data_IF_243624657856
#
_entry.id   IF_243624657856
#
_cell.length_a   1.000
_cell.length_b   1.000
_cell.length_c   1.000
_cell.angle_alpha   90.00
_cell.angle_beta   90.00
_cell.angle_gamma   90.00
#
_symmetry.space_group_name_H-M   'P 1'
#
loop_
_entity.id
_entity.type
_entity.pdbx_description
1 polymer ?
#
# COMPACT_ATOMS: atom_id res chain seq x y z
N UNK A 1 -36.03 -8.42 -8.53
CA UNK A 1 -34.94 -7.81 -7.71
C UNK A 1 -34.15 -7.68 -8.91
N UNK A 2 -33.54 -6.67 -9.24
CA UNK A 2 -32.81 -6.64 -10.41
C UNK A 2 -31.16 -6.40 -10.15
N UNK A 3 -31.10 -6.02 -9.20
CA UNK A 3 -30.06 -6.62 -8.01
C UNK A 3 -29.53 -8.09 -8.17
N UNK A 4 -30.44 -9.07 -8.12
CA UNK A 4 -30.01 -10.29 -8.58
C UNK A 4 -30.17 -10.72 -9.73
N UNK A 5 -30.16 -10.01 -10.69
CA UNK A 5 -30.17 -10.58 -11.80
C UNK A 5 -28.92 -10.58 -12.73
N UNK A 6 -28.82 -12.22 -13.19
CA UNK A 6 -27.24 -12.48 -13.20
C UNK A 6 -26.46 -11.30 -14.23
N UNK A 7 -27.18 -11.28 -15.54
CA UNK A 7 -26.42 -10.04 -16.11
C UNK A 7 -26.01 -8.82 -15.38
N UNK A 8 -26.83 -8.03 -14.21
CA UNK A 8 -26.34 -7.43 -13.82
C UNK A 8 -25.12 -7.08 -12.70
N UNK A 9 -25.55 -8.24 -12.02
CA UNK A 9 -23.90 -8.77 -11.04
C UNK A 9 -22.83 -9.16 -11.62
N UNK A 10 -22.43 -10.20 -13.27
CA UNK A 10 -21.77 -9.94 -14.28
C UNK A 10 -21.10 -9.17 -15.04
N UNK A 11 -22.27 -7.74 -15.01
CA UNK A 11 -21.31 -6.75 -15.34
C UNK A 11 -21.05 -5.68 -14.18
N UNK A 12 -20.98 -5.68 -12.72
CA UNK A 12 -20.70 -5.22 -11.95
C UNK A 12 -19.24 -5.90 -11.58
N UNK A 13 -19.51 -7.49 -11.50
CA UNK A 13 -18.17 -7.93 -10.92
C UNK A 13 -16.97 -7.84 -11.79
N UNK A 14 -17.44 -7.81 -13.55
CA UNK A 14 -16.25 -7.56 -15.04
C UNK A 14 -16.01 -6.17 -14.91
N UNK A 15 -16.84 -5.02 -14.88
CA UNK A 15 -16.24 -4.16 -14.76
C UNK A 15 -15.64 -3.78 -13.57
N UNK A 16 -16.00 -4.08 -12.59
CA UNK A 16 -14.90 -3.22 -10.98
C UNK A 16 -13.32 -4.26 -11.43
N UNK A 17 -13.53 -5.57 -11.89
CA UNK A 17 -12.25 -6.42 -12.35
C UNK A 17 -11.38 -5.78 -12.94
N UNK A 18 -11.67 -5.22 -14.28
CA UNK A 18 -11.35 -4.68 -15.52
C UNK A 18 -10.70 -3.76 -15.46
N UNK A 19 -11.08 -2.95 -13.87
CA UNK A 19 -10.90 -1.31 -13.68
C UNK A 19 -9.63 -1.39 -12.60
N UNK A 20 -9.66 -2.64 -11.81
CA UNK A 20 -8.16 -2.95 -10.55
C UNK A 20 -7.36 -3.64 -11.76
N UNK A 21 -7.48 -4.30 -12.72
CA UNK A 21 -6.54 -4.65 -13.06
C UNK A 21 -5.81 -3.90 -13.98
N UNK A 22 -6.56 -2.76 -14.84
CA UNK A 22 -5.89 -1.39 -15.59
C UNK A 22 -5.47 -0.68 -14.60
N UNK A 23 -5.87 -0.20 -13.30
CA UNK A 23 -5.28 0.30 -12.50
C UNK A 23 -4.13 -0.46 -11.38
N UNK A 24 -3.86 -1.48 -11.48
CA UNK A 24 -2.53 -2.12 -11.00
C UNK A 24 -1.31 -2.62 -11.90
N UNK A 25 -1.98 -2.51 -13.21
CA UNK A 25 -0.95 -2.38 -14.48
C UNK A 25 -0.15 -1.08 -14.30
N UNK A 26 -1.05 -0.12 -14.48
CA UNK A 26 -0.69 1.36 -14.21
C UNK A 26 0.05 1.38 -12.80
N UNK A 27 -0.31 0.80 -11.69
CA UNK A 27 0.46 1.35 -10.45
C UNK A 27 -0.37 1.57 -9.55
N UNK A 28 -1.56 2.34 -9.87
CA UNK A 28 -2.31 2.97 -9.40
C UNK A 28 -2.80 2.13 -7.63
N UNK A 29 -2.54 3.00 -6.80
CA UNK A 29 -3.19 2.65 -5.29
C UNK A 29 -4.48 2.35 -5.45
N UNK A 30 -5.73 1.70 -5.67
CA UNK A 30 -7.07 1.40 -6.11
C UNK A 30 -7.57 0.42 -5.39
N UNK A 31 -8.54 0.34 -4.68
CA UNK A 31 -9.50 -0.38 -3.69
C UNK A 31 -10.02 -1.30 -4.89
N UNK A 32 -10.46 -2.51 -4.02
CA UNK A 32 -11.58 -3.44 -4.80
C UNK A 32 -13.17 -2.50 -4.77
N UNK A 33 -13.25 -2.24 -3.06
CA UNK A 33 -14.33 -1.57 -3.04
C UNK A 33 -14.87 -0.69 -3.58
N UNK A 34 -13.87 0.31 -3.76
CA UNK A 34 -13.96 1.87 -4.64
C UNK A 34 -15.08 1.28 -6.32
N UNK A 35 -14.18 0.33 -6.81
CA UNK A 35 -13.98 -0.07 -8.45
C UNK A 35 -15.61 -0.79 -8.06
N UNK A 36 -16.28 -1.71 -7.04
CA UNK A 36 -17.25 -2.50 -6.87
C UNK A 36 -18.56 -0.72 -6.66
N UNK A 37 -18.11 -0.13 -5.67
CA UNK A 37 -19.32 0.91 -5.72
C UNK A 37 -19.60 1.55 -7.40
N UNK A 38 -18.18 1.75 -8.04
CA UNK A 38 -18.14 2.71 -9.41
C UNK A 38 -19.02 2.01 -10.10
N UNK A 39 -18.94 0.53 -10.16
CA UNK A 39 -18.99 -0.50 -11.42
C UNK A 39 -20.96 -0.69 -10.96
N UNK A 40 -21.31 -0.78 -9.51
CA UNK A 40 -22.57 -1.02 -9.36
C UNK A 40 -23.31 0.46 -9.17
N UNK A 41 -22.62 1.36 -9.46
CA UNK A 41 -23.15 2.35 -9.76
C UNK A 41 -23.94 2.87 -11.54
N UNK A 42 -22.54 2.53 -12.13
CA UNK A 42 -22.64 2.20 -13.74
C UNK A 42 -23.93 1.62 -14.17
N UNK A 43 -23.56 0.13 -13.31
CA UNK A 43 -24.44 -0.83 -13.79
C UNK A 43 -26.06 -0.80 -13.48
N UNK A 44 -26.47 -0.44 -12.12
CA UNK A 44 -27.44 0.47 -11.94
C UNK A 44 -28.44 1.62 -12.73
N UNK A 45 -27.37 2.57 -13.21
CA UNK A 45 -27.54 3.71 -14.18
C UNK A 45 -28.27 3.06 -15.31
N UNK A 46 -27.23 2.46 -16.24
CA UNK A 46 -27.04 1.13 -17.56
C UNK A 46 -29.03 0.52 -16.52
N UNK A 47 -29.32 -0.25 -16.14
CA UNK A 47 -30.00 -1.81 -15.68
C UNK A 47 -31.67 -0.20 -15.38
N UNK A 48 -31.28 1.04 -15.08
CA UNK A 48 -32.55 1.94 -15.35
C UNK A 48 -32.89 2.20 -16.62
N UNK A 49 -32.09 3.08 -17.37
CA UNK A 49 -32.22 3.05 -18.25
C UNK A 49 -32.35 2.65 -19.17
N UNK A 50 -32.11 1.35 -19.27
CA UNK A 50 -32.91 -0.09 -20.41
C UNK A 50 -33.78 -0.64 -20.35
N UNK A 51 -34.19 -0.56 -18.78
CA UNK A 51 -35.55 -1.40 -17.89
C UNK A 51 -37.11 -1.02 -17.23
N UNK A 52 -36.06 0.68 -17.04
CA UNK A 52 -36.81 1.71 -16.23
C UNK A 52 -36.74 1.04 -14.10
N UNK A 53 -35.96 0.66 -14.10
CA UNK A 53 -35.59 -0.64 -12.81
C UNK A 53 -35.29 0.69 -11.68
N UNK A 54 -35.71 0.74 -10.40
CA UNK A 54 -35.05 1.50 -9.48
C UNK A 54 -33.89 1.71 -8.83
N UNK A 55 -33.53 2.55 -9.08
CA UNK A 55 -32.21 2.67 -8.52
C UNK A 55 -32.21 2.77 -7.22
N UNK A 56 -31.93 1.89 -6.04
CA UNK A 56 -31.63 2.15 -4.44
C UNK A 56 -30.51 3.30 -4.06
N UNK A 57 -30.46 3.99 -4.75
CA UNK A 57 -29.42 5.37 -4.24
C UNK A 57 -29.07 5.08 -2.92
N UNK A 58 -30.13 5.78 -2.27
CA UNK A 58 -29.70 5.33 -0.73
C UNK A 58 -29.08 3.95 -0.36
N UNK A 59 -29.31 3.14 -0.58
CA UNK A 59 -28.99 2.01 0.02
C UNK A 59 -27.47 2.05 -0.43
N UNK A 60 -27.22 2.28 -1.76
CA UNK A 60 -25.78 2.38 -2.36
C UNK A 60 -25.05 3.66 -1.43
N UNK A 61 -25.45 4.54 -1.64
CA UNK A 61 -24.56 5.73 -0.33
C UNK A 61 -24.32 5.31 1.18
N UNK A 62 -25.51 5.00 1.68
CA UNK A 62 -25.26 4.40 3.16
C UNK A 62 -24.00 3.01 3.17
N UNK A 63 -23.78 2.49 2.38
CA UNK A 63 -23.58 0.93 2.78
C UNK A 63 -21.61 0.91 1.82
N UNK A 64 -22.29 2.02 1.18
CA UNK A 64 -20.73 1.75 0.44
C UNK A 64 -19.79 3.34 0.21
N UNK A 65 -20.59 4.09 -0.14
CA UNK A 65 -20.01 5.47 -0.33
C UNK A 65 -19.57 5.80 0.70
N UNK A 66 -20.87 6.24 2.07
CA UNK A 66 -19.55 6.75 3.50
C UNK A 66 -18.65 6.38 3.82
N UNK A 67 -18.43 4.91 3.74
CA UNK A 67 -17.37 3.79 4.64
C UNK A 67 -16.35 4.29 3.60
N UNK A 68 -16.33 4.56 2.57
CA UNK A 68 -15.40 4.50 1.74
C UNK A 68 -14.96 6.02 1.38
N UNK A 69 -15.25 6.95 1.94
CA UNK A 69 -14.99 8.54 2.45
C UNK A 69 -14.46 8.28 3.99
N UNK A 70 -15.33 7.81 5.00
CA UNK A 70 -15.31 8.28 6.35
C UNK A 70 -13.86 7.09 6.80
N UNK A 71 -13.77 6.06 6.16
CA UNK A 71 -12.71 5.38 6.72
C UNK A 71 -11.02 5.74 6.64
N UNK A 72 -10.59 6.04 5.41
CA UNK A 72 -9.72 7.22 5.35
C UNK A 72 -9.31 8.25 6.74
N UNK A 73 -10.20 8.90 6.85
CA UNK A 73 -10.22 10.36 7.74
C UNK A 73 -10.18 9.19 9.11
N UNK A 74 -10.89 8.30 9.61
CA UNK A 74 -10.47 7.72 10.56
C UNK A 74 -9.38 6.85 11.01
N UNK A 75 -8.63 6.66 10.19
CA UNK A 75 -7.17 6.50 10.11
C UNK A 75 -6.03 7.46 10.17
N UNK A 76 -6.44 8.39 9.46
CA UNK A 76 -5.78 9.29 9.71
C UNK A 76 -5.80 10.14 11.22
N UNK A 77 -6.93 10.21 11.70
CA UNK A 77 -7.22 11.14 13.09
C UNK A 77 -6.77 9.82 13.78
N UNK A 78 -6.69 8.54 13.88
CA UNK A 78 -6.35 7.36 14.68
C UNK A 78 -4.37 7.67 14.96
N UNK A 79 -3.76 7.66 13.16
CA UNK A 79 -2.13 7.72 13.47
C UNK A 79 -2.11 9.27 14.20
N UNK A 80 -2.50 10.04 13.78
CA UNK A 80 -2.53 11.70 14.44
C UNK A 80 -2.16 11.73 16.00
N UNK A 81 -3.08 10.68 16.48
CA UNK A 81 -3.23 10.16 18.10
C UNK A 81 -2.08 9.11 18.15
N UNK A 82 -2.09 8.44 17.88
CA UNK A 82 -0.98 7.44 18.61
C UNK A 82 0.35 7.06 17.75
N UNK A 83 0.45 7.82 16.92
CA UNK A 83 1.84 7.47 16.62
C UNK A 83 2.54 8.90 17.41
N UNK A 84 2.14 10.16 18.32
CA UNK A 84 2.84 10.92 18.93
C UNK A 84 3.12 9.69 20.15
N UNK A 85 1.97 9.28 20.67
CA UNK A 85 2.16 8.20 22.00
C UNK A 85 3.16 7.15 21.86
N UNK A 86 3.26 6.40 20.61
CA UNK A 86 4.29 5.46 20.45
C UNK A 86 5.84 6.22 20.11
N UNK A 87 5.88 7.12 20.13
CA UNK A 87 6.94 7.82 19.89
C UNK A 87 7.48 8.25 21.60
N UNK A 88 6.84 9.17 21.71
CA UNK A 88 7.00 9.83 23.57
C UNK A 88 7.74 7.87 24.57
N UNK A 89 6.32 7.10 24.25
CA UNK A 89 7.37 5.82 24.62
C UNK A 89 8.28 5.48 24.35
N UNK A 90 8.77 5.31 23.08
CA UNK A 90 10.00 4.62 22.37
C UNK A 90 11.02 5.82 23.08
N UNK A 91 10.86 6.85 23.23
CA UNK A 91 11.84 7.40 23.33
C UNK A 91 12.36 7.78 25.04
N UNK A 92 11.32 7.36 25.85
CA UNK A 92 11.17 7.56 27.57
C UNK A 92 11.98 5.82 27.62
N UNK A 93 11.78 4.83 27.00
CA UNK A 93 12.48 3.56 26.76
C UNK A 93 14.02 3.41 26.16
N UNK A 94 14.32 4.79 26.10
CA UNK A 94 15.98 4.68 25.47
C UNK A 94 16.09 4.67 24.28
N UNK A 95 15.21 4.46 23.29
CA UNK A 95 15.52 3.61 22.17
C UNK A 95 15.21 5.33 21.50
N UNK A 96 16.89 5.57 20.71
CA UNK A 96 17.08 6.80 20.17
C UNK A 96 17.04 5.86 18.72
N UNK A 97 17.24 7.29 17.56
CA UNK A 97 17.17 7.23 16.08
C UNK A 97 18.70 7.69 15.72
N UNK A 98 18.97 6.21 15.58
CA UNK A 98 20.78 6.93 14.93
C UNK A 98 20.82 7.15 13.34
N UNK A 99 21.64 8.09 12.99
CA UNK A 99 21.90 7.67 11.24
C UNK A 99 23.08 7.29 11.06
N UNK A 100 23.33 6.43 10.51
CA UNK A 100 23.93 5.59 9.88
C UNK A 100 24.96 6.48 8.59
N UNK A 101 26.12 7.02 8.59
CA UNK A 101 26.73 7.70 7.74
C UNK A 101 27.68 6.75 7.02
N UNK A 102 27.23 6.25 6.05
CA UNK A 102 27.88 5.47 4.88
C UNK A 102 28.92 6.24 4.36
N UNK A 103 30.15 5.77 5.00
CA UNK A 103 31.25 6.49 4.11
C UNK A 103 31.90 5.25 3.21
N UNK A 104 31.67 5.56 1.90
CA UNK A 104 32.64 4.53 0.81
C UNK A 104 32.56 3.31 0.44
N UNK A 105 31.89 3.06 0.42
CA UNK A 105 31.95 1.39 0.07
C UNK A 105 32.24 1.26 -1.53
N UNK A 106 33.93 1.61 -1.89
CA UNK A 106 33.94 1.17 -3.33
C UNK A 106 35.48 1.60 -3.46
N UNK A 107 36.60 0.27 -3.05
CA UNK A 107 37.51 0.43 -3.45
C UNK A 107 37.76 0.86 -5.00
N UNK A 108 37.76 1.23 -5.42
CA UNK A 108 37.92 1.40 -7.22
C UNK A 108 38.55 0.85 -7.94
N UNK A 109 40.20 0.58 -7.07
CA UNK A 109 41.27 0.01 -7.64
C UNK A 109 42.04 -0.10 -6.53
N UNK A 110 42.52 -1.48 -6.83
CA UNK A 110 44.34 -2.20 -5.45
C UNK A 110 44.86 -2.16 -6.62
N UNK A 111 46.02 -1.18 -6.41
CA UNK A 111 47.42 -1.17 -7.22
C UNK A 111 48.27 -2.33 -7.02
N UNK A 112 49.02 -3.19 -7.07
CA UNK A 112 49.68 -3.95 -6.74
C UNK A 112 50.89 -3.20 -6.20
N UNK A 113 51.28 -3.17 -5.17
CA UNK A 113 52.64 -1.92 -4.72
C UNK A 113 53.51 -3.38 -4.82
N UNK A 114 54.33 -3.18 -5.71
CA UNK A 114 55.89 -3.53 -6.07
C UNK A 114 56.98 -3.74 -4.52
N UNK A 115 56.94 -4.62 -3.64
CA UNK A 115 57.30 -4.50 -2.21
C UNK A 115 58.82 -6.03 -1.88
N UNK A 116 59.51 -6.35 -2.23
CA UNK A 116 60.87 -7.05 -1.40
C UNK A 116 60.84 -6.18 0.19
N UNK A 117 61.16 -7.25 0.95
CA UNK A 117 61.32 -7.67 2.22
C UNK A 117 61.89 -6.76 2.93
N UNK A 118 61.43 -5.41 3.55
CA UNK A 118 62.73 -4.84 4.56
C UNK A 118 62.23 -3.11 4.40
N UNK A 119 61.17 -3.15 3.68
CA UNK A 119 60.98 -1.42 3.81
C UNK A 119 59.96 -0.86 4.20
N UNK A 120 60.44 0.56 4.87
CA UNK A 120 59.19 1.27 5.66
C UNK A 120 58.01 1.23 5.03
N UNK A 121 56.90 1.04 5.59
CA UNK A 121 55.72 1.07 4.47
C UNK A 121 55.36 2.81 4.33
N UNK A 122 55.50 3.42 5.51
CA UNK A 122 54.73 4.95 5.28
C UNK A 122 55.42 5.83 4.18
N UNK A 123 56.91 5.72 3.95
CA UNK A 123 57.72 6.69 3.03
C UNK A 123 57.48 6.16 1.34
N UNK A 124 57.23 4.89 1.47
CA UNK A 124 57.08 4.69 0.23
C UNK A 124 55.37 4.49 -0.72
N UNK A 125 55.00 5.27 0.25
CA UNK A 125 53.63 5.85 -0.15
C UNK A 125 53.93 7.65 -0.92
N UNK A 126 55.25 7.86 -1.36
CA UNK A 126 55.64 8.92 -1.72
C UNK A 126 54.99 8.99 -3.48
N UNK A 127 54.24 9.53 -4.38
CA UNK A 127 53.86 9.84 -5.28
C UNK A 127 54.63 8.32 -6.05
N UNK A 128 54.00 7.93 -6.70
CA UNK A 128 53.99 7.09 -8.60
C UNK A 128 54.24 8.44 -9.32
N UNK A 129 55.27 8.81 -9.66
CA UNK A 129 56.07 9.67 -10.88
C UNK A 129 54.85 10.05 -11.85
N UNK A 130 54.09 8.99 -11.67
CA UNK A 130 53.50 8.87 -13.49
C UNK A 130 51.67 9.16 -13.02
N UNK A 131 51.54 9.93 -11.86
CA UNK A 131 49.96 10.54 -11.76
C UNK A 131 49.86 11.82 -11.86
N UNK A 132 49.67 11.87 -13.27
CA UNK A 132 49.11 13.26 -13.68
C UNK A 132 47.76 13.28 -13.82
N UNK A 133 46.68 13.07 -13.06
CA UNK A 133 45.96 13.36 -12.83
C UNK A 133 44.64 14.22 -11.63
N UNK A 134 44.27 15.28 -12.15
CA UNK A 134 43.54 16.36 -11.73
C UNK A 134 42.67 15.98 -10.73
N UNK A 135 42.92 15.16 -9.83
CA UNK A 135 41.29 14.54 -8.74
C UNK A 135 41.85 14.40 -7.45
N UNK A 136 41.58 15.81 -6.49
CA UNK A 136 41.42 15.80 -5.46
C UNK A 136 40.96 14.48 -4.92
N UNK A 137 41.10 13.83 -3.89
CA UNK A 137 40.34 12.67 -2.98
C UNK A 137 38.96 13.56 -2.64
N UNK A 138 38.14 13.10 -3.68
CA UNK A 138 36.49 13.05 -3.79
C UNK A 138 35.81 12.43 -2.54
N UNK A 139 35.43 13.02 -1.57
CA UNK A 139 34.70 11.87 -0.21
C UNK A 139 32.95 12.32 -1.08
N UNK A 140 32.25 11.14 -1.80
CA UNK A 140 31.16 10.91 -1.69
C UNK A 140 30.25 10.69 -0.55
N UNK A 141 29.71 12.25 -0.52
CA UNK A 141 28.44 11.38 0.78
C UNK A 141 27.94 10.68 0.24
N UNK A 142 26.94 9.78 0.74
CA UNK A 142 25.83 8.74 -0.15
C UNK A 142 24.70 9.89 -0.41
N UNK A 143 23.52 9.86 -1.49
CA UNK A 143 22.74 10.82 -1.04
C UNK A 143 21.69 10.36 -0.34
N UNK A 144 21.10 11.00 0.50
CA UNK A 144 20.71 11.28 1.66
C UNK A 144 19.64 10.01 1.82
N UNK A 145 19.24 9.85 0.82
CA UNK A 145 17.60 9.03 -0.11
C UNK A 145 18.20 7.60 0.58
N UNK A 146 19.96 7.13 0.57
CA UNK A 146 20.44 5.88 1.15
C UNK A 146 20.90 6.08 2.38
N UNK A 147 20.39 6.98 3.29
CA UNK A 147 20.72 6.89 4.73
C UNK A 147 19.69 6.31 5.69
N UNK A 148 19.98 5.00 6.04
CA UNK A 148 18.84 4.16 6.75
C UNK A 148 19.19 4.41 8.14
N UNK A 149 18.15 5.17 8.88
CA UNK A 149 18.02 5.58 10.37
C UNK A 149 17.84 4.12 11.10
N UNK A 150 18.60 3.55 11.79
CA UNK A 150 18.44 2.80 12.41
C UNK A 150 17.73 2.82 14.26
N UNK A 151 17.27 1.99 14.98
CA UNK A 151 16.76 1.96 16.13
C UNK A 151 17.98 1.26 17.14
N UNK A 152 18.85 2.28 17.51
CA UNK A 152 19.57 1.50 18.49
C UNK A 152 18.84 1.72 20.07
N UNK A 153 19.49 0.41 21.24
CA UNK A 153 18.70 0.40 22.43
C UNK A 153 18.33 -0.69 22.54
N UNK A 154 17.64 -0.95 23.62
CA UNK A 154 17.59 -2.57 24.57
C UNK A 154 16.42 -2.34 25.26
N UNK A 155 15.37 -3.18 24.60
CA UNK A 155 13.98 -3.57 25.25
C UNK A 155 13.42 -4.95 26.13
N UNK A 156 13.51 -5.00 27.24
CA UNK A 156 13.89 -6.30 27.53
C UNK A 156 15.03 -6.87 27.78
N UNK A 157 16.27 -6.14 26.98
CA UNK A 157 17.63 -7.33 27.33
C UNK A 157 17.24 -7.98 25.05
N UNK A 158 16.32 -7.53 24.78
CA UNK A 158 16.19 -7.95 23.58
C UNK A 158 16.50 -6.39 22.89
N UNK A 159 17.08 -6.70 21.42
CA UNK A 159 18.10 -5.47 20.53
C UNK A 159 16.69 -4.98 19.91
N UNK A 160 16.09 -3.56 19.86
CA UNK A 160 15.24 -2.68 19.39
C UNK A 160 14.90 -2.77 18.39
N UNK A 161 15.84 -2.82 17.63
CA UNK A 161 16.06 -3.07 15.77
C UNK A 161 15.30 -3.91 15.72
N UNK A 162 15.49 -5.09 16.17
CA UNK A 162 15.15 -7.01 15.73
C UNK A 162 13.65 -6.81 16.24
N UNK A 163 13.29 -6.43 17.25
CA UNK A 163 11.94 -6.12 17.86
C UNK A 163 11.45 -5.17 17.00
N UNK A 164 11.94 -4.18 16.72
CA UNK A 164 11.10 -3.73 15.44
C UNK A 164 10.19 -4.14 14.13
N UNK A 165 12.02 -4.62 13.44
CA UNK A 165 11.29 -5.34 12.26
C UNK A 165 10.41 -6.64 12.21
N UNK A 166 10.73 -7.36 13.49
CA UNK A 166 9.66 -8.12 13.79
C UNK A 166 8.28 -7.88 13.99
N UNK A 167 8.03 -6.91 14.45
CA UNK A 167 6.73 -5.89 14.55
C UNK A 167 6.35 -5.44 13.45
N UNK A 168 7.14 -5.37 12.87
CA UNK A 168 6.56 -4.62 11.48
C UNK A 168 6.47 -5.34 10.43
N UNK A 169 6.83 -6.98 10.58
CA UNK A 169 6.83 -7.74 9.68
C UNK A 169 5.07 -8.65 9.47
N UNK A 170 5.18 -8.57 10.63
CA UNK A 170 3.97 -9.30 11.58
C UNK A 170 2.98 -8.16 11.57
N UNK A 171 2.66 -6.84 11.66
CA UNK A 171 1.80 -5.52 10.79
C UNK A 171 1.40 -5.44 9.54
N UNK A 172 2.46 -6.20 8.67
CA UNK A 172 2.11 -6.34 7.46
C UNK A 172 1.20 -7.63 6.90
N UNK A 173 1.15 -8.54 8.08
CA UNK A 173 0.46 -10.16 7.92
C UNK A 173 -0.50 -9.51 8.32
N UNK A 174 -0.62 -8.72 9.44
CA UNK A 174 -2.13 -8.26 10.14
C UNK A 174 -2.91 -7.25 8.89
N UNK A 175 -2.19 -6.76 8.41
CA UNK A 175 -2.94 -5.92 7.28
C UNK A 175 -3.42 -6.68 5.88
N UNK A 176 -2.40 -7.87 5.69
CA UNK A 176 -3.20 -9.06 4.77
C UNK A 176 -4.01 -9.83 5.27
N UNK A 177 -4.15 -9.86 6.43
CA UNK A 177 -5.28 -10.88 6.76
C UNK A 177 -6.68 -9.84 6.98
N UNK A 178 -6.57 -8.45 7.89
CA UNK A 178 -7.49 -7.23 7.53
C UNK A 178 -7.96 -7.50 5.95
N UNK A 179 -7.41 -7.85 4.95
CA UNK A 179 -7.48 -7.60 3.94
C UNK A 179 -8.45 -8.74 3.21
N UNK A 180 -8.25 -9.89 3.28
CA UNK A 180 -8.50 -11.24 3.30
C UNK A 180 -10.19 -11.19 3.84
N UNK A 181 -10.05 -10.99 4.98
CA UNK A 181 -11.07 -10.82 6.46
C UNK A 181 -12.51 -9.81 5.39
N UNK A 182 -12.20 -8.78 4.95
CA UNK A 182 -12.73 -7.41 4.51
C UNK A 182 -13.08 -7.56 3.14
N UNK A 183 -12.52 -8.50 2.14
CA UNK A 183 -12.47 -8.51 0.88
C UNK A 183 -12.82 -9.44 0.25
N UNK A 184 -12.89 -10.88 0.88
CA UNK A 184 -13.67 -12.04 0.36
C UNK A 184 -14.57 -12.19 0.18
N UNK A 185 -15.73 -11.93 1.44
CA UNK A 185 -16.98 -11.98 1.66
C UNK A 185 -17.72 -10.77 0.78
N UNK A 186 -16.68 -9.87 0.07
CA UNK A 186 -17.43 -8.83 -0.89
C UNK A 186 -17.26 -9.34 -2.49
N UNK A 187 -16.22 -10.09 -2.36
CA UNK A 187 -16.06 -11.29 -4.31
C UNK A 187 -16.64 -12.43 -3.83
N UNK A 188 -16.94 -12.87 -2.45
CA UNK A 188 -18.05 -13.94 -2.84
C UNK A 188 -19.59 -13.99 -2.78
N UNK A 189 -19.99 -12.64 -2.51
CA UNK A 189 -21.19 -11.86 -2.98
C UNK A 189 -21.54 -12.47 -4.11
N UNK A 190 -20.82 -11.41 -4.81
CA UNK A 190 -20.99 -11.94 -6.61
C UNK A 190 -21.06 -12.81 -7.20
N UNK A 191 -20.24 -13.40 -6.64
CA UNK A 191 -19.60 -15.24 -7.20
C UNK A 191 -21.10 -16.30 -6.64
N UNK A 192 -21.39 -15.80 -5.47
CA UNK A 192 -22.50 -16.91 -5.17
C UNK A 192 -23.83 -16.27 -5.69
N UNK A 193 -24.18 -15.07 -6.29
CA UNK A 193 -24.92 -14.60 -7.01
C UNK A 193 -25.14 -14.89 -8.47
N UNK A 194 -23.82 -15.18 -9.09
CA UNK A 194 -23.46 -16.25 -10.04
C UNK A 194 -23.67 -17.17 -10.11
N UNK A 195 -24.22 -18.32 -9.30
CA UNK A 195 -24.95 -19.54 -9.10
C UNK A 195 -23.62 -20.22 -9.54
N UNK A 196 -22.42 -19.81 -8.92
CA UNK A 196 -20.81 -20.65 -9.72
C UNK A 196 -20.59 -21.55 -8.39
N UNK A 197 -20.47 -21.40 -7.31
CA UNK A 197 -20.03 -22.16 -6.09
C UNK A 197 -21.23 -22.53 -4.70
N UNK A 198 -20.82 -23.23 -4.54
CA UNK A 198 -21.33 -23.62 -2.88
C UNK A 198 -20.09 -22.44 -1.90
N UNK A 199 -20.77 -22.30 -0.84
CA UNK A 199 -20.12 -21.25 -0.25
C UNK A 199 -18.85 -21.33 0.44
N UNK A 200 -18.54 -22.39 1.07
CA UNK A 200 -17.42 -23.20 1.39
C UNK A 200 -16.61 -23.13 0.49
N UNK A 201 -16.54 -24.15 -0.10
CA UNK A 201 -15.36 -23.67 -1.47
C UNK A 201 -15.42 -22.74 -2.67
N UNK A 202 -16.05 -21.17 -2.28
CA UNK A 202 -16.33 -19.94 -2.72
C UNK A 202 -15.42 -19.21 -1.96
N UNK A 203 -15.32 -19.76 -0.52
CA UNK A 203 -14.61 -18.80 0.00
C UNK A 203 -12.72 -18.89 0.01
N UNK A 204 -12.61 -20.37 -0.32
CA UNK A 204 -10.91 -21.04 -0.40
C UNK A 204 -10.96 -20.66 -2.09
N UNK A 205 -11.90 -20.64 -2.92
CA UNK A 205 -11.25 -20.20 -3.97
C UNK A 205 -10.92 -18.28 -4.55
N UNK A 206 -11.70 -18.03 -3.19
CA UNK A 206 -11.45 -16.76 -3.82
C UNK A 206 -10.23 -16.20 -3.12
N UNK A 207 -9.72 -16.77 -1.85
CA UNK A 207 -8.46 -16.46 -0.90
C UNK A 207 -7.32 -17.27 -1.69
N UNK A 208 -7.37 -17.88 -2.37
CA UNK A 208 -6.11 -18.81 -3.48
C UNK A 208 -6.08 -17.74 -4.50
N UNK A 209 -6.97 -17.29 -5.16
CA UNK A 209 -7.24 -16.72 -6.44
C UNK A 209 -6.49 -14.97 -5.73
N UNK A 210 -6.63 -14.52 -4.64
CA UNK A 210 -6.02 -13.55 -4.09
C UNK A 210 -4.58 -13.22 -3.65
N UNK A 211 -4.35 -14.47 -3.24
CA UNK A 211 -2.87 -14.86 -2.93
C UNK A 211 -2.02 -15.12 -4.19
N UNK A 212 -2.67 -15.70 -5.39
CA UNK A 212 -2.00 -16.08 -6.58
C UNK A 212 -1.80 -14.46 -7.31
N UNK A 213 -2.91 -13.38 -7.09
CA UNK A 213 -3.37 -12.24 -7.76
C UNK A 213 -2.34 -11.18 -7.39
N UNK A 214 -2.10 -11.16 -6.14
CA UNK A 214 -0.74 -10.90 -5.26
C UNK A 214 0.39 -10.83 -5.62
N UNK A 215 1.24 -12.27 -6.02
CA UNK A 215 2.60 -12.60 -6.12
C UNK A 215 2.57 -12.06 -7.29
N UNK A 216 1.16 -12.45 -8.55
CA UNK A 216 1.74 -11.84 -9.47
C UNK A 216 2.02 -10.83 -10.35
N UNK A 217 0.94 -9.55 -9.65
CA UNK A 217 1.33 -7.90 -9.83
C UNK A 217 0.98 -7.22 -8.62
N UNK A 218 1.28 -7.64 -7.83
CA UNK A 218 1.10 -7.08 -6.13
C UNK A 218 2.47 -5.99 -5.54
N UNK A 219 3.56 -6.58 -6.61
CA UNK A 219 4.67 -5.44 -6.42
C UNK A 219 5.19 -4.04 -6.87
N UNK A 220 4.03 -3.89 -8.09
CA UNK A 220 4.19 -2.55 -8.36
C UNK A 220 3.30 -1.68 -7.65
N UNK A 221 2.04 -1.82 -6.92
CA UNK A 221 1.30 -0.98 -6.50
C UNK A 221 1.61 -0.68 -5.05
N UNK A 222 2.36 -2.33 -4.34
CA UNK A 222 3.16 -1.80 -3.30
C UNK A 222 4.48 -0.84 -3.31
N UNK A 223 4.97 -0.97 -3.97
CA UNK A 223 6.27 -0.11 -4.46
C UNK A 223 5.64 1.63 -4.53
N UNK A 224 5.10 1.69 -4.72
CA UNK A 224 4.32 3.13 -5.22
C UNK A 224 3.70 3.74 -3.57
N UNK A 225 2.75 2.70 -3.29
CA UNK A 225 2.49 2.71 -1.45
C UNK A 225 3.24 3.12 -0.98
N UNK A 226 4.96 2.08 -0.51
CA UNK A 226 5.73 2.58 -0.10
C UNK A 226 6.68 3.37 -0.18
N UNK A 227 7.23 3.61 -1.32
CA UNK A 227 8.18 4.86 -1.35
C UNK A 227 7.59 6.14 -2.41
N UNK A 228 6.34 6.27 -2.71
CA UNK A 228 6.45 7.50 -3.33
C UNK A 228 5.00 8.39 -2.37
N UNK A 229 4.45 7.73 -1.61
CA UNK A 229 3.95 8.77 -0.61
C UNK A 229 4.85 9.33 0.76
N UNK A 230 5.76 8.69 1.00
CA UNK A 230 6.69 9.23 2.17
C UNK A 230 7.84 8.03 2.44
N UNK A 231 8.89 8.74 2.76
CA UNK A 231 9.91 7.89 3.12
C UNK A 231 9.71 7.68 4.72
N UNK A 232 9.92 6.40 4.64
CA UNK A 232 9.19 5.31 6.02
C UNK A 232 10.37 4.63 6.65
N UNK A 233 10.73 4.99 8.30
CA UNK A 233 11.57 3.96 8.59
C UNK A 233 10.68 2.77 9.22
N UNK A 234 10.78 1.57 9.78
CA UNK A 234 10.27 0.49 10.65
C UNK A 234 9.45 0.93 11.52
N UNK A 235 9.49 1.89 12.08
CA UNK A 235 8.43 2.16 12.98
C UNK A 235 7.37 3.19 12.56
N UNK A 236 7.51 3.69 11.91
CA UNK A 236 6.51 4.49 10.62
C UNK A 236 5.79 3.44 10.30
N UNK A 237 6.17 2.26 9.43
CA UNK A 237 5.68 1.41 8.77
C UNK A 237 4.96 0.60 9.87
N UNK A 238 4.83 0.18 11.08
CA UNK A 238 4.82 -0.56 12.08
C UNK A 238 3.20 0.03 12.43
N UNK A 239 3.07 1.37 13.04
CA UNK A 239 2.30 2.44 13.21
C UNK A 239 1.25 2.26 12.31
N UNK A 240 1.44 3.12 10.90
CA UNK A 240 0.64 2.64 9.99
C UNK A 240 -0.21 1.17 9.78
N UNK A 241 0.80 0.15 9.59
CA UNK A 241 -0.11 -1.50 9.24
C UNK A 241 -0.83 -1.56 10.49
N UNK A 242 -0.55 -1.10 11.72
CA UNK A 242 -1.44 -1.76 13.16
C UNK A 242 -2.58 -0.61 12.86
N UNK A 243 -2.73 0.55 12.60
CA UNK A 243 -4.19 1.22 12.43
C UNK A 243 -4.50 0.67 11.73
N UNK A 244 -4.08 0.84 10.24
CA UNK A 244 -4.57 -0.15 9.58
C UNK A 244 -5.40 -1.31 9.35
N UNK A 245 -4.47 -2.36 9.75
CA UNK A 245 -5.25 -3.38 10.59
C UNK A 245 -6.62 -3.41 11.61
N UNK A 246 -6.52 -2.74 12.42
CA UNK A 246 -6.89 -2.20 13.14
C UNK A 246 -8.26 -1.89 12.61
N UNK A 247 -8.35 -0.87 12.29
CA UNK A 247 -9.43 -0.14 11.26
C UNK A 247 -10.34 -1.17 10.74
N UNK A 248 -9.79 -1.60 9.76
CA UNK A 248 -10.10 -2.94 8.91
C UNK A 248 -10.96 -3.62 9.30
N UNK A 249 -10.36 -4.18 10.20
CA UNK A 249 -10.75 -5.32 11.22
C UNK A 249 -12.27 -5.19 11.77
N UNK A 250 -12.24 -4.00 12.15
CA UNK A 250 -12.99 -3.34 12.96
C UNK A 250 -14.38 -2.99 12.44
N UNK A 251 -14.22 -2.82 10.98
CA UNK A 251 -15.10 -2.76 9.81
C UNK A 251 -15.51 -3.74 9.74
N UNK A 252 -14.65 -4.54 9.52
CA UNK A 252 -15.19 -6.06 9.22
C UNK A 252 -16.20 -6.83 9.81
N UNK A 253 -15.73 -6.51 10.87
CA UNK A 253 -16.50 -7.37 12.42
C UNK A 253 -18.22 -6.42 12.47
N UNK A 254 -18.18 -5.28 12.14
CA UNK A 254 -19.10 -4.40 11.90
C UNK A 254 -19.99 -4.76 10.10
N UNK A 255 -19.65 -5.66 9.82
CA UNK A 255 -20.07 -5.86 8.09
C UNK A 255 -20.17 -4.51 7.03
N UNK A 256 -19.27 -3.57 7.84
CA UNK A 256 -19.02 -2.82 6.72
C UNK A 256 -17.97 -2.55 6.08
N UNK A 257 -18.34 -2.44 4.01
CA UNK A 257 -17.56 -2.50 3.78
C UNK A 257 -16.49 -1.76 3.25
N UNK A 258 -15.10 -1.88 3.76
CA UNK A 258 -14.23 -0.36 3.53
C UNK A 258 -13.19 -1.16 2.99
N UNK A 259 -12.55 0.63 2.46
CA UNK A 259 -11.13 0.36 1.66
C UNK A 259 -10.03 0.40 2.32
N UNK A 260 -9.22 -0.98 1.95
CA UNK A 260 -8.12 -1.28 2.95
C UNK A 260 -7.35 -0.44 2.36
N UNK A 261 -7.09 0.07 0.97
CA UNK A 261 -6.39 0.83 0.28
C UNK A 261 -6.67 2.48 0.56
N UNK A 262 -7.38 2.82 0.59
CA UNK A 262 -7.74 4.34 1.31
C UNK A 262 -7.64 4.17 2.69
N UNK A 263 -7.49 3.46 3.61
CA UNK A 263 -7.22 3.33 5.32
C UNK A 263 -5.96 3.32 5.36
N UNK A 264 -5.19 2.59 4.48
CA UNK A 264 -3.44 2.52 4.49
C UNK A 264 -2.84 3.43 3.62
N UNK A 265 -3.84 4.23 2.68
CA UNK A 265 -3.08 5.08 1.97
C UNK A 265 -3.30 6.77 3.15
N UNK A 266 -4.57 7.02 3.83
CA UNK A 266 -4.90 7.63 4.74
C UNK A 266 -3.85 7.62 6.23
N UNK A 267 -3.45 6.53 6.60
CA UNK A 267 -2.30 6.26 7.55
C UNK A 267 -1.30 6.55 7.16
N UNK A 268 -0.56 6.24 5.67
CA UNK A 268 0.42 7.22 5.16
C UNK A 268 0.63 8.72 5.50
N UNK A 269 -0.39 9.00 4.71
CA UNK A 269 -0.83 10.57 4.43
C UNK A 269 -0.46 11.06 6.04
N UNK A 270 -1.13 10.64 7.14
CA UNK A 270 -1.35 11.26 8.59
C UNK A 270 0.67 11.14 8.74
N UNK A 271 1.02 10.07 8.69
CA UNK A 271 2.34 10.02 8.76
C UNK A 271 3.17 11.23 8.41
N UNK A 272 3.12 11.03 7.28
CA UNK A 272 3.59 12.80 6.40
C UNK A 272 3.61 14.14 6.60
N UNK A 273 2.39 14.18 7.18
CA UNK A 273 1.81 15.10 7.94
C UNK A 273 2.34 15.97 9.22
N UNK A 274 2.49 14.58 9.88
CA UNK A 274 3.10 14.36 11.23
C UNK A 274 4.20 14.55 11.72
N UNK A 275 5.14 13.71 10.64
CA UNK A 275 6.64 14.13 10.65
C UNK A 275 7.18 15.32 9.50
N UNK A 276 6.25 15.80 8.74
CA UNK A 276 6.52 16.88 7.91
C UNK A 276 7.23 16.36 6.42
N UNK A 277 6.89 15.30 6.72
CA UNK A 277 7.44 14.73 5.27
C UNK A 277 6.49 14.35 4.17
N UNK A 278 5.65 14.84 4.17
CA UNK A 278 4.59 14.38 3.04
C UNK A 278 4.87 14.70 2.04
N UNK A 279 5.09 14.01 0.67
CA UNK A 279 4.97 14.71 -0.34
C UNK A 279 3.22 15.03 -1.14
N UNK A 280 3.00 16.13 -0.65
CA UNK A 280 1.85 16.25 -1.19
C UNK A 280 1.78 16.32 -2.77
N UNK A 281 2.39 16.45 -3.78
CA UNK A 281 2.32 15.94 -5.66
C UNK A 281 1.73 14.58 -5.79
N UNK A 282 2.88 13.95 -4.85
CA UNK A 282 2.22 12.36 -4.79
C UNK A 282 1.30 12.25 -4.36
N UNK A 283 0.44 12.66 -3.43
CA UNK A 283 -0.43 12.71 -2.63
C UNK A 283 -1.67 12.77 -3.78
N UNK A 284 -2.00 14.00 -3.81
CA UNK A 284 -2.67 14.28 -5.04
C UNK A 284 -2.58 14.07 -5.93
N UNK A 285 -1.73 13.28 -6.94
CA UNK A 285 -1.44 12.47 -7.58
C UNK A 285 -2.65 10.85 -7.54
N UNK A 286 -2.61 10.19 -6.13
CA UNK A 286 -3.23 9.45 -5.97
C UNK A 286 -4.51 9.66 -5.59
N UNK A 287 -5.35 10.84 -5.05
CA UNK A 287 -6.46 11.35 -4.94
C UNK A 287 -7.10 11.53 -6.11
N UNK A 288 -6.27 12.32 -7.11
CA UNK A 288 -6.70 12.01 -8.66
C UNK A 288 -7.30 11.04 -9.27
N UNK A 289 -6.18 9.74 -9.10
CA UNK A 289 -5.91 8.40 -9.65
C UNK A 289 -7.52 7.49 -8.90
N UNK A 290 -7.68 8.08 -7.64
CA UNK A 290 -8.94 7.63 -6.76
C UNK A 290 -10.08 8.38 -8.03
N UNK A 291 -10.36 9.55 -7.69
CA UNK A 291 -11.40 10.14 -8.19
C UNK A 291 -11.93 9.73 -9.69
N UNK A 292 -10.64 9.64 -10.60
CA UNK A 292 -11.06 9.19 -12.15
C UNK A 292 -11.24 7.82 -11.77
N UNK A 293 -10.66 6.91 -11.55
CA UNK A 293 -11.41 5.29 -11.37
C UNK A 293 -12.78 4.76 -10.95
N UNK A 294 -13.35 5.25 -10.25
CA UNK A 294 -15.33 5.41 -9.74
C UNK A 294 -15.75 5.60 -10.90
N UNK A 295 -15.85 6.69 -11.69
CA UNK A 295 -16.27 6.77 -13.02
C UNK A 295 -15.63 5.78 -14.23
N UNK A 296 -14.53 5.64 -14.25
CA UNK A 296 -14.26 4.46 -14.92
C UNK A 296 -14.71 3.31 -14.81
N UNK A 297 -14.92 2.56 -13.99
CA UNK A 297 -15.27 1.36 -13.07
C UNK A 297 -17.20 1.52 -13.29
N UNK A 298 -17.31 2.76 -13.05
CA UNK A 298 -18.86 2.86 -13.50
C UNK A 298 -19.17 2.97 -15.10
N UNK A 299 -18.42 3.17 -15.66
CA UNK A 299 -18.34 3.28 -17.13
C UNK A 299 -18.35 2.04 -17.91
N UNK A 300 -17.04 1.51 -17.33
CA UNK A 300 -17.11 -0.12 -17.87
C UNK A 300 -17.78 -1.06 -17.63
N UNK A 301 -18.62 -1.08 -16.26
CA UNK A 301 -19.84 -1.86 -15.81
C UNK A 301 -21.08 -1.37 -16.46
N UNK A 302 -21.71 -0.17 -17.22
CA UNK A 302 -22.62 0.18 -17.59
C UNK A 302 -22.17 -0.50 -19.22
N UNK A 303 -21.19 -0.62 -19.66
CA UNK A 303 -20.83 -0.72 -21.24
C UNK A 303 -21.23 -2.17 -20.99
N UNK A 304 -20.28 -2.96 -20.29
CA UNK A 304 -20.91 -4.21 -20.03
C UNK A 304 -22.44 -4.89 -20.20
N UNK A 305 -23.22 -4.31 -19.31
CA UNK A 305 -24.35 -4.35 -18.77
C UNK A 305 -25.29 -4.49 -20.14
N UNK A 306 -24.62 -3.34 -20.89
CA UNK A 306 -25.52 -2.83 -22.21
C UNK A 306 -25.50 -3.56 -23.21
N UNK A 307 -24.15 -4.15 -23.40
CA UNK A 307 -23.99 -5.37 -24.12
C UNK A 307 -24.77 -6.33 -24.11
N UNK A 308 -24.83 -6.88 -22.57
CA UNK A 308 -25.56 -8.06 -22.35
C UNK A 308 -26.81 -8.02 -22.28
N UNK A 309 -27.13 -7.09 -22.25
CA UNK A 309 -29.04 -6.53 -22.33
C UNK A 309 -29.34 -6.89 -23.92
N UNK A 310 -28.91 -6.34 -24.54
CA UNK A 310 -28.97 -6.30 -26.61
C UNK A 310 -28.87 -7.39 -27.21
N UNK A 311 -28.08 -8.41 -26.30
CA UNK A 311 -27.76 -9.61 -27.45
C UNK A 311 -28.36 -10.75 -25.83
#
# INVERSE_FOLDING_TARGET
>A
DIASSHSFILSVGLGASLCIFLASILGWPVSTTHALTGALVGGGISSYVLQGSELKLAALGGNFIIPLLISPLISIILVAMLYPIFRYIRIKMGITKEMDICVGEKVVRTVPLPVGPGKDYLSSATLSPDYQGDKALTIDLAPRETLMERYDGRFLGINSEKLLDAFHFLSGGLVSFARGLNDTPKILALLLTASAFQIEYGLVSVGIAMAIGGIINGRRVANRMSHDITSMNHGQGFTANLVTGIVVIFASRIGVPVSTTHVSCGSLFALGIVNRSAKVKTILRILVAWVTTLPLAALLAAVIYYFHFIH
#
